data_IF_470656845045
#
_entry.id   IF_470656845045
#
_cell.length_a   1.000
_cell.length_b   1.000
_cell.length_c   1.000
_cell.angle_alpha   90.00
_cell.angle_beta   90.00
_cell.angle_gamma   90.00
#
_symmetry.space_group_name_H-M   'P 1'
#
loop_
_entity.id
_entity.type
_entity.pdbx_description
1 polymer ?
#
# COMPACT_ATOMS: atom_id res chain seq x y z
N UNK A 1 17.05 6.61 3.05
CA UNK A 1 16.32 6.98 1.80
C UNK A 1 15.52 8.24 2.74
N UNK A 2 15.57 9.06 2.40
CA UNK A 2 14.30 10.24 3.52
C UNK A 2 12.97 9.66 2.27
N UNK A 3 12.20 8.84 2.45
CA UNK A 3 10.79 8.28 1.87
C UNK A 3 9.54 8.80 2.34
N UNK A 4 8.37 8.62 1.64
CA UNK A 4 7.27 8.43 2.31
C UNK A 4 6.78 7.32 2.89
N UNK A 5 5.68 7.10 3.88
CA UNK A 5 5.06 5.73 4.36
C UNK A 5 4.03 5.77 3.97
N UNK A 6 4.19 4.67 3.11
CA UNK A 6 2.71 4.32 2.81
C UNK A 6 2.10 2.64 3.84
N UNK A 7 0.78 3.52 3.63
CA UNK A 7 -0.18 2.12 4.50
C UNK A 7 -1.19 1.79 3.75
N UNK A 8 -1.47 0.36 3.80
CA UNK A 8 -2.74 0.00 2.86
C UNK A 8 -4.27 0.38 3.65
N UNK A 9 -5.19 0.27 2.87
CA UNK A 9 -6.68 0.68 3.58
C UNK A 9 -6.50 -0.85 4.43
N UNK A 10 -7.15 -0.92 5.40
CA UNK A 10 -7.26 -1.30 6.79
C UNK A 10 -5.54 -2.35 7.33
N UNK A 11 -4.62 -1.48 6.61
CA UNK A 11 -3.72 -1.68 7.46
C UNK A 11 -2.77 -3.14 7.30
N UNK A 12 -3.25 -3.84 6.36
CA UNK A 12 -2.34 -5.11 6.57
C UNK A 12 -1.03 -5.17 6.06
N UNK A 13 -0.20 -3.97 5.33
CA UNK A 13 0.86 -3.84 5.50
C UNK A 13 1.15 -2.00 5.22
N UNK A 14 2.05 -1.76 5.41
CA UNK A 14 3.10 -0.82 5.12
C UNK A 14 4.45 -1.02 4.68
N UNK A 15 4.89 -0.01 3.73
CA UNK A 15 6.27 0.38 3.17
C UNK A 15 6.80 1.92 3.10
N UNK A 16 7.94 1.84 2.61
CA UNK A 16 8.71 3.22 2.51
C UNK A 16 8.63 3.48 1.16
N UNK A 17 8.00 4.52 0.35
CA UNK A 17 8.85 5.05 -0.74
C UNK A 17 9.04 5.92 -1.27
N UNK A 18 9.73 6.16 -2.50
CA UNK A 18 10.71 7.18 -2.78
C UNK A 18 9.93 8.69 -2.57
N UNK A 19 10.36 9.72 -1.79
CA UNK A 19 9.90 10.70 -1.64
C UNK A 19 9.20 11.66 -2.72
N UNK A 20 9.88 11.60 -4.10
CA UNK A 20 9.58 12.21 -5.16
C UNK A 20 8.31 11.29 -5.86
N UNK A 21 8.29 10.38 -5.54
CA UNK A 21 6.70 9.30 -5.70
C UNK A 21 5.70 9.43 -5.69
N UNK A 22 4.45 10.03 -6.69
CA UNK A 22 3.52 9.74 -6.34
C UNK A 22 2.43 8.30 -5.75
N UNK A 23 0.95 8.47 -5.20
CA UNK A 23 1.10 7.51 -5.05
C UNK A 23 -0.47 7.39 -5.65
N UNK A 24 -1.17 6.13 -6.41
CA UNK A 24 -2.46 6.10 -6.74
C UNK A 24 -3.28 4.48 -6.71
N UNK A 25 -4.34 4.53 -6.45
CA UNK A 25 -4.89 3.29 -5.65
C UNK A 25 -5.41 3.13 -7.17
N UNK A 26 -5.24 1.76 -8.05
CA UNK A 26 -5.13 0.94 -9.52
C UNK A 26 -5.90 -0.35 -9.26
N UNK A 27 -6.83 0.52 -8.97
CA UNK A 27 -8.20 -0.95 -8.36
C UNK A 27 -7.97 -1.42 -7.24
N UNK A 28 -8.69 -2.31 -7.22
CA UNK A 28 -9.32 -3.36 -5.76
C UNK A 28 -8.04 -3.67 -4.96
N UNK A 29 -7.53 -2.71 -4.32
CA UNK A 29 -6.16 -3.67 -3.49
C UNK A 29 -5.11 -4.04 -3.97
N UNK A 30 -4.64 -2.61 -5.28
CA UNK A 30 -3.68 -2.56 -5.83
C UNK A 30 -3.57 -0.96 -6.04
N UNK A 31 -2.19 -1.04 -6.21
CA UNK A 31 -1.49 0.69 -5.84
C UNK A 31 -0.59 0.75 -6.49
N UNK A 32 -0.63 1.90 -7.07
CA UNK A 32 0.76 2.25 -8.14
C UNK A 32 1.33 3.49 -7.34
N UNK A 33 2.75 3.40 -7.91
CA UNK A 33 3.86 4.05 -7.62
C UNK A 33 4.72 4.91 -8.71
N UNK A 34 4.75 5.64 -9.11
CA UNK A 34 5.85 6.35 -9.83
C UNK A 34 6.06 7.77 -9.77
N UNK A 35 7.41 8.69 -10.18
CA UNK A 35 7.93 9.72 -9.99
C UNK A 35 7.23 10.72 -11.43
N UNK A 36 6.24 11.60 -10.50
CA UNK A 36 5.46 12.23 -12.06
C UNK A 36 6.40 12.86 -13.07
N UNK A 37 7.57 13.32 -12.35
CA UNK A 37 8.40 14.61 -12.84
C UNK A 37 9.56 14.12 -13.78
N UNK A 38 10.15 12.56 -13.13
CA UNK A 38 10.67 11.52 -14.23
C UNK A 38 10.51 10.64 -13.78
N UNK A 39 10.14 9.91 -14.86
CA UNK A 39 9.91 8.54 -15.67
C UNK A 39 10.84 8.04 -14.89
N UNK A 40 11.39 7.24 -13.65
CA UNK A 40 12.28 5.67 -14.19
C UNK A 40 11.31 4.89 -13.82
N UNK A 41 10.05 4.25 -13.92
CA UNK A 41 9.45 2.98 -13.81
C UNK A 41 8.12 3.03 -12.93
N UNK A 42 7.40 2.45 -12.84
CA UNK A 42 6.05 2.18 -12.52
C UNK A 42 6.24 0.85 -11.30
N UNK A 43 6.00 1.41 -10.20
CA UNK A 43 6.13 0.33 -9.35
C UNK A 43 4.19 -0.02 -9.19
N UNK A 44 4.38 -1.01 -9.03
CA UNK A 44 2.56 -1.82 -8.50
C UNK A 44 2.65 -2.65 -7.72
N UNK A 45 1.96 -2.61 -6.31
CA UNK A 45 1.48 -3.60 -4.91
C UNK A 45 0.60 -4.29 -5.16
N UNK A 46 -0.02 -5.59 -5.55
CA UNK A 46 -1.06 -5.91 -4.69
C UNK A 46 -0.80 -6.94 -3.53
N UNK A 47 -2.01 -6.70 -2.63
CA UNK A 47 -2.16 -7.98 -1.40
C UNK A 47 -3.06 -8.92 -1.37
N UNK A 48 -2.96 -9.86 -1.33
CA UNK A 48 -3.91 -11.11 -1.30
C UNK A 48 -3.79 -11.73 0.10
N UNK A 49 -4.91 -11.99 0.66
CA UNK A 49 -5.52 -12.42 1.99
C UNK A 49 -5.97 -14.24 1.63
N UNK A 50 -5.85 -14.90 2.26
CA UNK A 50 -5.40 -16.27 2.11
C UNK A 50 -5.50 -17.12 3.51
N UNK A 51 -6.04 -18.57 3.46
CA UNK A 51 -5.55 -18.90 4.46
C UNK A 51 -3.85 -19.25 5.04
N UNK A 52 -4.01 -19.50 6.43
CA UNK A 52 -2.62 -19.85 7.15
C UNK A 52 -1.93 -20.47 6.09
N UNK A 53 -0.36 -19.86 5.92
CA UNK A 53 0.39 -20.32 4.73
C UNK A 53 0.35 -19.98 3.19
N UNK A 54 -0.64 -19.03 3.12
CA UNK A 54 -0.89 -18.66 1.76
C UNK A 54 0.34 -17.92 0.90
N UNK A 55 0.89 -16.66 1.73
CA UNK A 55 1.64 -16.03 1.87
C UNK A 55 3.03 -17.37 1.02
N UNK A 56 3.88 -18.30 1.70
CA UNK A 56 4.86 -18.73 1.35
C UNK A 56 3.95 -19.74 0.34
N UNK A 57 2.81 -20.54 0.39
CA UNK A 57 2.21 -21.01 -0.65
C UNK A 57 2.53 -20.39 -2.45
N UNK A 58 2.27 -19.13 -2.17
CA UNK A 58 2.36 -18.14 -3.47
C UNK A 58 3.68 -18.23 -3.99
N UNK A 59 4.96 -18.17 -2.98
CA UNK A 59 5.90 -18.37 -3.53
C UNK A 59 5.84 -19.25 -4.74
N UNK A 60 5.98 -20.72 -3.75
CA UNK A 60 6.24 -22.10 -4.28
C UNK A 60 5.31 -22.32 -5.70
N UNK A 61 3.74 -21.86 -5.42
CA UNK A 61 3.26 -21.75 -6.50
C UNK A 61 3.86 -21.28 -7.92
N UNK A 62 4.12 -19.53 -7.94
CA UNK A 62 5.03 -19.14 -8.59
C UNK A 62 6.81 -19.94 -9.14
N UNK A 63 7.00 -20.16 -8.84
CA UNK A 63 8.34 -21.10 -8.78
C UNK A 63 7.95 -22.11 -9.71
N UNK A 64 6.70 -22.81 -9.63
CA UNK A 64 6.51 -24.20 -10.05
C UNK A 64 5.76 -24.06 -11.51
N UNK A 65 5.21 -22.55 -11.39
CA UNK A 65 4.54 -22.49 -12.82
C UNK A 65 4.90 -21.83 -13.81
N UNK A 66 5.82 -20.64 -13.23
CA UNK A 66 6.90 -20.15 -14.31
C UNK A 66 8.47 -20.60 -14.22
N UNK A 67 8.69 -21.24 -15.16
CA UNK A 67 10.23 -21.73 -15.40
C UNK A 67 11.11 -20.14 -15.69
N UNK A 68 10.44 -19.43 -15.53
CA UNK A 68 11.63 -18.18 -15.89
C UNK A 68 11.97 -17.37 -14.47
N UNK A 69 10.86 -18.30 -13.05
CA UNK A 69 11.21 -17.41 -12.17
C UNK A 69 12.04 -18.52 -11.29
N UNK A 70 12.99 -17.25 -10.61
CA UNK A 70 14.00 -17.90 -9.66
C UNK A 70 13.56 -16.92 -8.02
N UNK A 71 14.10 -18.41 -7.10
CA UNK A 71 14.09 -17.64 -5.56
C UNK A 71 15.29 -16.78 -5.20
N UNK A 72 14.58 -15.45 -4.76
CA UNK A 72 15.96 -14.44 -4.75
C UNK A 72 15.31 -13.60 -3.16
N UNK A 73 16.16 -12.82 -2.73
CA UNK A 73 16.16 -12.08 -1.25
C UNK A 73 16.03 -10.82 -1.89
N UNK A 74 14.89 -9.85 -1.26
CA UNK A 74 15.05 -8.67 -0.97
C UNK A 74 14.88 -8.08 0.22
N UNK A 75 15.72 -8.00 0.79
CA UNK A 75 15.70 -7.30 2.35
C UNK A 75 15.74 -8.36 3.30
N UNK A 76 14.66 -8.81 3.98
CA UNK A 76 14.14 -9.73 4.55
C UNK A 76 13.49 -10.81 3.87
N UNK A 77 13.10 -10.19 2.66
CA UNK A 77 11.82 -10.91 2.13
C UNK A 77 12.47 -12.47 0.66
N UNK A 78 12.11 -13.62 1.36
CA UNK A 78 12.42 -14.25 -0.42
C UNK A 78 11.26 -14.17 -0.77
N UNK A 79 11.14 -13.95 -2.07
CA UNK A 79 10.84 -13.33 -3.29
C UNK A 79 10.77 -14.36 -4.47
N UNK A 80 9.76 -15.32 -5.14
CA UNK A 80 10.03 -15.84 -6.38
C UNK A 80 9.83 -14.58 -7.53
N UNK A 81 10.90 -14.53 -8.38
CA UNK A 81 11.31 -13.06 -9.53
C UNK A 81 11.25 -13.67 -10.46
N UNK A 82 10.63 -12.66 -11.03
CA UNK A 82 10.77 -13.06 -12.72
C UNK A 82 10.92 -11.61 -13.53
N UNK A 83 11.08 -12.08 -14.54
CA UNK A 83 10.90 -10.72 -16.30
C UNK A 83 10.43 -11.01 -17.10
N UNK A 84 9.73 -10.04 -17.50
CA UNK A 84 9.83 -10.38 -19.01
C UNK A 84 9.67 -8.94 -19.69
N UNK A 85 10.37 -9.27 -21.21
CA UNK A 85 9.88 -8.27 -21.94
C UNK A 85 9.37 -8.42 -22.87
N UNK A 86 9.11 -7.02 -23.21
CA UNK A 86 7.60 -6.16 -23.92
C UNK A 86 7.97 -4.99 -24.99
N UNK A 87 7.34 -4.82 -26.20
CA UNK A 87 7.07 -3.92 -26.90
C UNK A 87 5.72 -3.37 -26.84
N UNK A 88 5.90 -1.87 -26.44
CA UNK A 88 4.73 -1.26 -26.44
C UNK A 88 4.89 0.55 -27.09
N UNK A 89 4.79 0.68 -28.66
CA UNK A 89 4.63 2.01 -29.06
C UNK A 89 5.73 2.23 -29.52
N UNK A 90 6.98 0.89 -29.98
CA UNK A 90 8.29 0.74 -30.49
C UNK A 90 9.06 0.89 -29.33
N UNK A 91 8.86 1.25 -28.12
CA UNK A 91 9.85 1.24 -26.97
C UNK A 91 9.93 -0.27 -26.34
N UNK A 92 10.66 -0.57 -26.19
CA UNK A 92 11.15 -1.85 -25.87
C UNK A 92 11.20 -1.18 -23.92
N UNK A 93 10.33 -2.32 -22.92
CA UNK A 93 10.26 -2.41 -21.98
C UNK A 93 10.38 -3.74 -20.75
N UNK A 94 10.62 -3.31 -19.68
CA UNK A 94 11.36 -4.67 -19.26
C UNK A 94 10.25 -4.79 -17.71
N UNK A 95 9.25 -5.49 -17.54
CA UNK A 95 8.56 -5.69 -16.52
C UNK A 95 9.40 -6.99 -15.88
N UNK A 96 9.05 -6.65 -14.45
CA UNK A 96 9.99 -7.53 -13.28
C UNK A 96 8.94 -7.49 -12.15
N UNK A 97 9.14 -8.72 -12.07
CA UNK A 97 7.60 -9.00 -10.80
C UNK A 97 8.31 -9.82 -9.44
N UNK A 98 7.89 -9.60 -8.24
CA UNK A 98 8.12 -10.31 -7.13
C UNK A 98 7.10 -10.49 -6.46
N UNK A 99 7.08 -12.41 -6.17
CA UNK A 99 5.73 -12.66 -5.64
C UNK A 99 6.47 -12.63 -3.99
N UNK A 100 5.87 -12.43 -3.36
CA UNK A 100 6.17 -13.12 -1.60
C UNK A 100 5.29 -12.72 -0.55
N UNK A 101 5.60 -13.32 0.44
CA UNK A 101 4.05 -13.27 1.51
C UNK A 101 4.87 -14.04 2.65
N UNK A 102 4.15 -13.93 3.83
CA UNK A 102 3.95 -14.45 5.62
C UNK A 102 2.73 -14.50 5.93
N UNK A 103 2.77 -15.37 6.56
CA UNK A 103 1.62 -16.50 7.11
C UNK A 103 0.54 -16.08 5.64
N UNK A 104 -0.83 -15.20 6.49
CA UNK A 104 -1.59 -15.67 5.36
C UNK A 104 -1.82 -14.36 4.49
N UNK A 105 -0.74 -13.60 4.02
CA UNK A 105 -0.55 -12.51 3.26
C UNK A 105 0.10 -12.99 2.08
N UNK A 106 -0.01 -12.75 0.88
CA UNK A 106 0.81 -12.75 -0.33
C UNK A 106 0.75 -11.21 -1.08
N UNK A 107 1.51 -10.88 -1.60
CA UNK A 107 2.26 -9.99 -2.45
C UNK A 107 2.48 -10.09 -4.20
N UNK A 108 1.86 -9.40 -4.57
CA UNK A 108 2.30 -9.32 -6.41
C UNK A 108 3.48 -7.78 -6.15
N UNK A 109 4.43 -7.92 -5.98
CA UNK A 109 5.01 -6.63 -6.75
C UNK A 109 5.96 -6.49 -8.19
N UNK A 110 5.45 -5.41 -8.85
CA UNK A 110 5.72 -5.69 -10.33
C UNK A 110 6.30 -4.05 -10.61
N UNK A 111 7.10 -3.87 -11.22
CA UNK A 111 8.41 -2.53 -11.69
C UNK A 111 8.58 -2.51 -13.40
N UNK A 112 8.22 -1.87 -13.90
CA UNK A 112 8.02 -1.90 -15.32
C UNK A 112 8.89 -0.62 -15.65
N UNK A 113 9.83 -0.77 -16.20
CA UNK A 113 10.77 -0.15 -16.40
C UNK A 113 11.35 0.06 -17.98
N UNK A 114 12.31 1.01 -18.90
CA UNK A 114 12.43 0.94 -20.18
C UNK A 114 13.65 -0.17 -19.89
N UNK A 115 13.61 -0.95 -21.36
CA UNK A 115 14.62 -1.82 -21.57
C UNK A 115 16.11 -1.26 -20.77
N UNK A 116 16.58 -1.86 -19.87
CA UNK A 116 18.24 -1.55 -19.13
C UNK A 116 17.80 -0.70 -18.23
N UNK A 117 16.55 -0.42 -18.01
CA UNK A 117 16.53 0.19 -16.82
C UNK A 117 16.76 -0.03 -15.09
N UNK A 118 17.34 0.39 -14.02
CA UNK A 118 17.49 -0.04 -12.88
C UNK A 118 16.10 -0.27 -11.77
N UNK A 119 16.18 -1.77 -11.32
CA UNK A 119 15.62 -1.75 -10.15
C UNK A 119 15.32 -1.99 -8.97
N UNK A 120 17.02 -1.14 -8.27
CA UNK A 120 16.61 -0.92 -7.24
C UNK A 120 15.89 -0.25 -6.47
N UNK A 121 15.34 0.85 -7.00
CA UNK A 121 14.38 1.23 -6.59
C UNK A 121 13.19 1.07 -5.61
N UNK A 122 12.71 -0.11 -6.16
CA UNK A 122 11.42 -1.31 -6.64
C UNK A 122 12.22 -2.52 -5.34
N UNK A 123 12.99 -2.61 -5.55
CA UNK A 123 13.84 -3.88 -4.26
C UNK A 123 13.97 -2.74 -3.28
N UNK A 124 14.07 -1.39 -3.41
CA UNK A 124 14.50 -0.64 -2.01
C UNK A 124 13.48 -0.63 -1.12
N UNK A 125 12.21 -0.54 -1.68
CA UNK A 125 10.73 -0.25 -1.71
C UNK A 125 10.50 -1.76 -1.01
N UNK A 126 10.58 -3.02 -1.57
CA UNK A 126 10.24 -3.99 -1.50
C UNK A 126 10.79 -4.81 -0.19
N UNK A 127 12.13 -4.08 0.33
CA UNK A 127 12.95 -4.10 1.49
C UNK A 127 12.14 -3.87 3.03
N UNK A 128 11.55 -2.67 2.72
CA UNK A 128 10.70 -1.69 3.61
C UNK A 128 9.41 -2.74 4.18
N UNK A 129 8.93 -3.50 3.43
CA UNK A 129 7.25 -3.65 3.47
C UNK A 129 7.17 -4.57 4.52
N UNK A 130 6.33 -4.51 5.52
CA UNK A 130 6.17 -4.95 6.63
C UNK A 130 4.71 -4.92 6.88
N UNK A 131 4.57 -6.35 6.98
CA UNK A 131 2.67 -7.03 7.59
C UNK A 131 2.30 -6.75 9.30
N UNK A 132 1.26 -5.89 9.48
CA UNK A 132 0.85 -5.62 10.36
C UNK A 132 0.71 -7.01 11.07
N UNK A 133 1.23 -7.42 12.60
CA UNK A 133 0.67 -8.74 13.30
C UNK A 133 -0.33 -8.10 14.12
N UNK A 134 -1.01 -9.24 14.06
CA UNK A 134 -2.76 -9.20 14.89
C UNK A 134 -2.33 -8.95 16.43
N UNK A 135 -3.23 -8.15 16.57
CA UNK A 135 -3.53 -7.37 17.69
C UNK A 135 -2.17 -5.87 17.86
N UNK A 136 -1.20 -5.83 16.72
CA UNK A 136 -0.91 -4.60 16.89
C UNK A 136 -1.96 -3.63 16.64
N UNK A 137 -1.59 -2.34 17.68
CA UNK A 137 -2.83 -1.11 17.15
C UNK A 137 -1.94 -0.45 16.16
N UNK A 138 -2.64 0.72 15.57
CA UNK A 138 -2.40 1.29 14.43
C UNK A 138 -1.90 2.19 15.04
N UNK A 139 -0.14 3.03 14.41
CA UNK A 139 0.03 4.55 15.42
C UNK A 139 -1.16 5.39 15.19
N UNK A 140 -1.37 6.15 16.23
CA UNK A 140 -2.86 6.85 16.40
C UNK A 140 -2.51 8.33 15.43
N UNK A 141 -1.24 8.39 15.13
CA UNK A 141 -0.52 9.55 14.27
C UNK A 141 -0.98 9.46 12.76
N UNK A 142 -1.07 8.57 12.61
CA UNK A 142 -1.66 7.59 10.87
C UNK A 142 -3.07 7.78 10.64
N UNK A 143 -4.20 7.45 11.54
CA UNK A 143 -5.16 7.45 11.53
C UNK A 143 -5.97 8.65 11.23
N UNK A 144 -5.89 9.91 11.83
CA UNK A 144 -6.32 11.04 11.78
C UNK A 144 -5.51 11.64 10.45
N UNK A 145 -4.43 11.87 9.90
CA UNK A 145 -4.17 12.07 8.46
C UNK A 145 -4.72 11.16 7.71
N UNK A 146 -5.12 10.19 7.29
CA UNK A 146 -5.87 9.44 6.09
C UNK A 146 -7.54 9.86 6.59
N UNK A 147 -8.19 9.81 7.79
CA UNK A 147 -9.41 10.51 8.18
C UNK A 147 -9.30 11.90 7.50
N UNK A 148 -8.26 12.66 7.72
CA UNK A 148 -8.35 13.60 7.20
C UNK A 148 -8.18 13.95 5.48
N UNK A 149 -7.79 13.21 5.26
CA UNK A 149 -7.26 12.95 3.47
C UNK A 149 -8.87 12.92 2.80
N UNK A 150 -9.61 11.71 3.31
CA UNK A 150 -10.44 11.18 2.87
C UNK A 150 -11.51 12.37 3.29
N UNK A 151 -11.45 13.04 3.88
CA UNK A 151 -13.02 13.83 4.59
C UNK A 151 -12.79 15.38 3.19
N UNK A 152 -11.27 15.58 3.10
CA UNK A 152 -11.05 16.55 2.39
C UNK A 152 -11.87 16.73 0.98
N UNK A 153 -11.53 15.36 0.11
CA UNK A 153 -12.09 14.79 -1.22
C UNK A 153 -13.30 14.74 -1.09
N UNK A 154 -14.14 14.78 0.01
CA UNK A 154 -15.48 14.35 -0.80
C UNK A 154 -16.50 15.04 0.06
N UNK A 155 -17.58 15.19 -0.21
CA UNK A 155 -18.76 16.34 -0.41
C UNK A 155 -20.00 15.45 0.81
N UNK A 156 -19.53 14.00 0.93
CA UNK A 156 -20.49 13.20 1.30
C UNK A 156 -20.29 12.53 2.39
N UNK A 157 -20.01 13.28 3.43
CA UNK A 157 -19.59 12.67 4.81
C UNK A 157 -20.11 11.70 5.08
N UNK A 158 -21.27 11.40 5.51
CA UNK A 158 -22.07 10.82 6.28
C UNK A 158 -21.69 9.22 5.79
N UNK A 159 -21.37 9.04 4.13
CA UNK A 159 -21.53 7.82 3.79
C UNK A 159 -19.89 7.56 4.27
N UNK A 160 -19.21 8.46 4.18
CA UNK A 160 -17.67 8.32 4.29
C UNK A 160 -17.38 7.73 5.82
N UNK A 161 -17.97 8.56 6.69
CA UNK A 161 -17.83 8.34 8.20
C UNK A 161 -18.25 6.84 8.74
N UNK A 162 -19.75 6.11 7.91
CA UNK A 162 -19.94 4.99 7.91
C UNK A 162 -19.23 3.79 7.72
N UNK A 163 -18.83 4.05 6.37
CA UNK A 163 -18.00 3.65 5.77
C UNK A 163 -16.58 2.67 6.41
N UNK A 164 -15.52 4.09 6.76
CA UNK A 164 -14.56 4.55 7.82
C UNK A 164 -14.76 3.62 8.97
N UNK A 165 -16.11 3.71 9.90
CA UNK A 165 -16.11 3.26 10.80
C UNK A 165 -16.88 2.03 10.61
N UNK A 166 -17.05 1.33 9.79
CA UNK A 166 -17.16 -0.12 9.29
C UNK A 166 -15.77 -0.84 9.15
N UNK A 167 -15.08 -0.46 8.27
CA UNK A 167 -13.82 -0.83 8.21
C UNK A 167 -12.81 -0.92 9.07
N UNK A 168 -12.94 0.53 10.20
CA UNK A 168 -12.29 0.39 11.43
C UNK A 168 -12.58 -0.46 12.76
N UNK A 169 -13.46 -1.01 12.55
CA UNK A 169 -14.01 -1.57 13.66
C UNK A 169 -14.07 -3.00 13.29
N UNK A 170 -13.85 -3.37 11.95
CA UNK A 170 -12.94 -4.88 12.16
C UNK A 170 -11.48 -5.35 12.52
N UNK A 171 -10.76 -3.85 11.95
CA UNK A 171 -9.15 -4.17 11.33
C UNK A 171 -8.80 -3.20 13.02
N UNK A 172 -9.51 -2.02 13.58
CA UNK A 172 -9.10 -1.54 14.78
C UNK A 172 -9.72 -1.74 15.81
N UNK A 173 -9.99 -2.73 16.44
CA UNK A 173 -10.60 -2.22 18.22
C UNK A 173 -9.79 -1.87 18.63
N UNK A 174 -10.63 -0.75 19.54
CA UNK A 174 -10.30 0.06 20.35
C UNK A 174 -10.04 1.73 20.01
N UNK A 175 -10.09 1.87 19.01
CA UNK A 175 -10.32 3.52 17.92
C UNK A 175 -11.15 4.40 18.06
N UNK A 176 -13.07 3.57 18.73
CA UNK A 176 -13.81 3.90 19.15
C UNK A 176 -14.09 5.12 19.69
N UNK A 177 -13.37 5.93 20.71
CA UNK A 177 -13.18 7.31 20.81
C UNK A 177 -12.70 8.22 20.15
N UNK A 178 -11.72 7.76 18.89
CA UNK A 178 -11.62 8.64 18.01
C UNK A 178 -12.65 8.91 17.06
N UNK A 179 -13.45 7.56 16.57
CA UNK A 179 -14.24 7.83 15.89
C UNK A 179 -15.50 8.25 16.32
N UNK A 180 -15.48 8.41 17.76
CA UNK A 180 -16.98 9.30 17.96
C UNK A 180 -16.28 11.11 18.22
N UNK A 181 -14.83 11.18 18.40
CA UNK A 181 -14.77 12.66 18.67
C UNK A 181 -14.76 13.26 17.11
N UNK A 182 -14.42 12.24 15.78
CA UNK A 182 -14.66 13.13 14.75
C UNK A 182 -15.79 12.71 14.25
N UNK A 183 -16.94 12.26 14.76
CA UNK A 183 -18.43 12.32 14.88
C UNK A 183 -18.76 13.48 14.96
N UNK A 184 -18.46 13.92 16.16
CA UNK A 184 -18.72 15.00 16.92
C UNK A 184 -18.58 16.36 15.99
N UNK A 185 -17.28 16.45 15.77
CA UNK A 185 -17.25 17.73 14.57
C UNK A 185 -18.00 17.48 13.40
N UNK A 186 -18.34 16.24 12.75
CA UNK A 186 -19.16 16.30 11.86
C UNK A 186 -20.44 17.08 12.13
N UNK A 187 -20.55 16.34 13.31
CA UNK A 187 -22.56 17.08 13.41
C UNK A 187 -22.53 18.49 13.73
N UNK A 188 -21.48 18.73 14.22
CA UNK A 188 -20.75 20.54 14.68
C UNK A 188 -21.15 21.14 13.28
N UNK A 189 -21.05 20.78 12.11
CA UNK A 189 -21.20 21.28 10.59
C UNK A 189 -19.82 22.08 10.94
N UNK A 190 -18.52 21.87 11.62
CA UNK A 190 -17.31 22.75 10.97
C UNK A 190 -16.20 21.83 10.34
N UNK A 191 -16.69 20.51 9.46
CA UNK A 191 -16.45 20.60 8.07
C UNK A 191 -15.99 21.06 7.37
N UNK A 192 -14.74 20.88 6.84
CA UNK A 192 -14.26 22.17 5.62
C UNK A 192 -14.52 23.78 6.31
N UNK A 193 -14.29 24.15 7.34
CA UNK A 193 -13.92 25.35 8.06
C UNK A 193 -12.71 25.15 8.28
N UNK A 194 -11.89 24.21 8.65
CA UNK A 194 -10.94 23.37 9.54
C UNK A 194 -9.66 23.43 8.87
N UNK A 195 -8.63 24.21 9.52
CA UNK A 195 -7.47 23.35 8.89
C UNK A 195 -6.64 22.19 8.82
N UNK A 196 -5.82 21.74 8.10
CA UNK A 196 -6.15 20.58 8.10
C UNK A 196 -4.61 19.95 9.34
N UNK A 197 -3.96 21.02 10.04
CA UNK A 197 -3.56 21.02 11.48
C UNK A 197 -4.83 20.77 12.50
N UNK A 198 -5.49 21.35 12.36
CA UNK A 198 -6.92 21.34 13.44
C UNK A 198 -8.03 19.81 13.27
N UNK A 199 -7.33 19.37 12.61
CA UNK A 199 -7.95 17.86 11.64
C UNK A 199 -7.26 16.97 12.67
N UNK A 200 -5.93 17.01 12.20
CA UNK A 200 -4.56 15.90 12.91
C UNK A 200 -4.68 16.09 14.76
N UNK A 201 -4.74 17.16 15.28
CA UNK A 201 -5.15 17.20 16.92
C UNK A 201 -6.30 16.64 17.44
N UNK A 202 -7.14 16.04 16.38
CA UNK A 202 -8.51 15.14 17.36
C UNK A 202 -7.88 13.81 17.17
N UNK A 203 -6.78 13.27 17.10
CA UNK A 203 -6.96 12.02 17.40
C UNK A 203 -5.51 12.08 18.67
#
# INVERSE_FOLDING_TARGET
MQGKKFISPGAWFSMNYPSDWNEFEDGEGSFLFYNPDVWTGNFRISAFKGKAGYGKDAIRQELKENDSASLVKVGTWECAYSKEMFQEEGTYYTSHLWITGVDDIAFECSFTVPKGGVVKEAEDVIATLEVRKEGQKYPAELIPVRLSEIYLINEGYEWVVSTVKQELKKDFQGIEEDLEKLQQVIDSGKIGSKKKEEWLAIG
#
